data_IF_328870402189
#
_entry.id   IF_328870402189
#
_cell.length_a   1.000
_cell.length_b   1.000
_cell.length_c   1.000
_cell.angle_alpha   90.00
_cell.angle_beta   90.00
_cell.angle_gamma   90.00
#
_symmetry.space_group_name_H-M   'P 1'
#
loop_
_entity.id
_entity.type
_entity.pdbx_description
1 polymer ?
#
# COMPACT_ATOMS: atom_id res chain seq x y z
N UNK A 1 -6.71 32.27 10.07
CA UNK A 1 -6.79 31.88 8.55
C UNK A 1 -6.13 30.25 8.93
N UNK A 2 -6.97 29.49 8.17
CA UNK A 2 -6.37 28.22 7.84
C UNK A 2 -5.89 27.94 6.21
N UNK A 3 -4.29 27.72 6.74
CA UNK A 3 -3.31 27.73 5.49
C UNK A 3 -4.01 26.60 4.82
N UNK A 4 -4.28 26.95 3.50
CA UNK A 4 -4.67 25.92 2.25
C UNK A 4 -3.24 25.50 1.40
N UNK A 5 -2.64 24.16 2.51
CA UNK A 5 -2.08 23.06 1.75
C UNK A 5 -2.03 22.76 0.42
N UNK A 6 -1.39 23.45 -0.18
CA UNK A 6 -0.73 22.73 -1.71
C UNK A 6 -1.29 21.37 -2.00
N UNK A 7 -2.35 20.81 -2.79
CA UNK A 7 -2.69 19.66 -3.42
C UNK A 7 -1.61 19.42 -4.20
N UNK A 8 -0.45 19.35 -3.77
CA UNK A 8 0.24 17.79 -4.50
C UNK A 8 -0.50 17.13 -4.60
N UNK A 9 -0.74 16.51 -5.80
CA UNK A 9 -1.29 15.14 -6.34
C UNK A 9 -0.84 14.19 -5.57
N UNK A 10 -1.61 13.85 -4.47
CA UNK A 10 -1.01 12.17 -3.77
C UNK A 10 -1.20 11.08 -4.73
N UNK A 11 -0.16 10.63 -5.82
CA UNK A 11 -0.40 9.63 -6.32
C UNK A 11 -0.23 8.29 -5.79
N UNK A 12 0.13 8.35 -4.68
CA UNK A 12 -0.19 6.76 -3.65
C UNK A 12 -1.76 6.75 -3.24
N UNK A 13 -2.10 7.99 -2.94
CA UNK A 13 -3.68 7.95 -2.55
C UNK A 13 -4.76 7.23 -3.48
N UNK A 14 -4.23 7.96 -4.27
CA UNK A 14 -4.90 7.85 -6.51
C UNK A 14 -5.06 6.31 -6.49
N UNK A 15 -3.69 5.52 -6.18
CA UNK A 15 -3.02 4.21 -6.06
C UNK A 15 -4.26 3.42 -5.23
N UNK A 16 -4.34 3.79 -3.93
CA UNK A 16 -4.88 3.08 -3.15
C UNK A 16 -6.15 2.65 -3.39
N UNK A 17 -6.61 4.36 -3.38
CA UNK A 17 -8.13 4.12 -3.98
C UNK A 17 -8.35 3.33 -5.51
N UNK A 18 -7.77 3.05 -6.37
CA UNK A 18 -7.93 2.18 -7.68
C UNK A 18 -7.97 1.44 -6.97
N UNK A 19 -6.87 0.94 -6.03
CA UNK A 19 -6.60 -0.82 -6.08
C UNK A 19 -8.41 -1.08 -5.36
N UNK A 20 -8.75 -0.59 -4.40
CA UNK A 20 -10.06 -0.28 -3.87
C UNK A 20 -10.96 -0.55 -4.42
N UNK A 21 -11.04 0.25 -5.80
CA UNK A 21 -12.19 0.27 -6.66
C UNK A 21 -12.04 -0.77 -7.40
N UNK A 22 -10.94 -1.21 -7.89
CA UNK A 22 -10.65 -2.82 -8.85
C UNK A 22 -11.06 -3.77 -8.16
N UNK A 23 -10.90 -3.64 -6.81
CA UNK A 23 -11.42 -4.66 -5.62
C UNK A 23 -13.00 -4.70 -5.35
N UNK A 24 -13.87 -3.68 -5.90
CA UNK A 24 -14.83 -3.79 -5.30
C UNK A 24 -14.79 -3.81 -4.03
N UNK A 25 -16.69 -3.59 -3.90
CA UNK A 25 -17.06 -4.18 -2.33
C UNK A 25 -16.99 -5.63 -1.60
N UNK A 26 -17.05 -5.99 -2.27
CA UNK A 26 -17.14 -7.89 -1.99
C UNK A 26 -15.59 -8.48 -2.41
N UNK A 27 -15.11 -8.48 -3.73
CA UNK A 27 -14.01 -9.61 -4.31
C UNK A 27 -12.42 -9.35 -3.52
N UNK A 28 -12.16 -10.39 -3.28
CA UNK A 28 -10.91 -10.59 -2.53
C UNK A 28 -9.75 -10.85 -3.99
N UNK A 29 -8.94 -9.97 -3.03
CA UNK A 29 -7.49 -10.49 -4.62
C UNK A 29 -7.24 -11.57 -5.34
N UNK A 30 -8.13 -13.07 -4.47
CA UNK A 30 -7.57 -13.66 -5.04
C UNK A 30 -9.88 -14.60 -5.63
N UNK A 31 -10.00 -13.84 -5.80
CA UNK A 31 -11.62 -14.21 -6.85
C UNK A 31 -11.48 -13.93 -8.27
N UNK A 32 -12.29 -15.23 -8.38
CA UNK A 32 -12.69 -15.34 -9.80
C UNK A 32 -12.75 -13.91 -10.63
N UNK A 33 -13.39 -13.08 -10.11
CA UNK A 33 -13.62 -12.11 -10.88
C UNK A 33 -13.09 -10.75 -10.66
N UNK A 34 -11.74 -10.79 -10.01
CA UNK A 34 -10.70 -10.31 -10.13
C UNK A 34 -9.36 -10.26 -10.73
N UNK A 35 -9.18 -9.55 -11.87
CA UNK A 35 -7.80 -10.11 -12.94
C UNK A 35 -6.59 -9.45 -12.02
N UNK A 36 -5.94 -10.63 -11.42
CA UNK A 36 -4.58 -10.44 -10.39
C UNK A 36 -2.99 -9.13 -11.59
N UNK A 37 -3.42 -9.79 -12.87
CA UNK A 37 -2.57 -8.64 -13.99
C UNK A 37 -2.79 -7.17 -14.00
N UNK A 38 -4.01 -6.72 -13.69
CA UNK A 38 -4.66 -5.25 -13.53
C UNK A 38 -4.33 -4.63 -12.25
N UNK A 39 -4.15 -5.62 -11.02
CA UNK A 39 -3.70 -5.21 -9.70
C UNK A 39 -2.11 -4.85 -9.71
N UNK A 40 -1.36 -5.84 -10.21
CA UNK A 40 0.09 -5.38 -10.41
C UNK A 40 0.47 -4.46 -11.52
N UNK A 41 -0.36 -4.24 -12.89
CA UNK A 41 -0.01 -2.81 -13.39
C UNK A 41 -0.18 -1.73 -12.31
N UNK A 42 -1.57 -1.47 -11.68
CA UNK A 42 -1.69 -0.66 -11.11
C UNK A 42 -0.51 -0.14 -10.09
N UNK A 43 -0.20 -0.88 -9.46
CA UNK A 43 1.09 -0.68 -8.45
C UNK A 43 2.39 -0.84 -9.09
N UNK A 44 2.61 -1.41 -10.62
CA UNK A 44 3.95 -0.62 -11.07
C UNK A 44 3.79 0.33 -11.85
N UNK A 45 2.46 1.09 -12.47
CA UNK A 45 2.51 2.34 -13.04
C UNK A 45 2.36 3.53 -11.72
N UNK A 46 2.50 2.84 -10.46
CA UNK A 46 3.28 3.93 -9.69
C UNK A 46 4.48 4.27 -9.21
N UNK A 47 4.71 5.84 -9.55
CA UNK A 47 6.21 5.84 -9.09
C UNK A 47 6.33 6.59 -7.88
N UNK A 48 6.53 5.87 -7.46
CA UNK A 48 6.93 6.10 -5.49
C UNK A 48 7.76 7.61 -5.58
N UNK A 49 7.25 8.35 -4.42
CA UNK A 49 7.57 9.64 -3.67
C UNK A 49 7.31 9.26 -2.30
N UNK A 50 8.35 9.49 -1.74
CA UNK A 50 8.76 8.46 -0.05
C UNK A 50 7.91 9.92 0.67
N UNK A 51 7.20 11.12 0.06
CA UNK A 51 6.56 12.25 0.46
C UNK A 51 5.12 11.80 1.11
N UNK A 52 4.37 10.78 0.12
CA UNK A 52 3.32 10.51 -0.04
C UNK A 52 3.00 9.03 0.79
N UNK A 53 4.10 8.24 0.93
CA UNK A 53 3.91 7.19 2.26
C UNK A 53 4.55 7.12 3.35
N UNK A 54 5.71 8.18 3.83
CA UNK A 54 6.51 8.76 4.73
C UNK A 54 5.68 8.20 6.18
N UNK A 55 4.38 8.74 6.02
CA UNK A 55 3.29 8.30 7.27
C UNK A 55 2.80 6.98 7.75
N UNK A 56 3.24 6.06 6.96
CA UNK A 56 3.33 4.72 7.27
C UNK A 56 4.25 3.98 7.72
N UNK A 57 6.17 4.81 6.85
CA UNK A 57 6.92 4.18 7.25
C UNK A 57 7.01 4.42 8.82
N UNK A 58 6.88 3.59 9.58
CA UNK A 58 7.09 3.38 11.10
C UNK A 58 8.07 1.97 11.65
N UNK A 59 10.01 2.38 11.73
CA UNK A 59 10.41 1.41 11.64
C UNK A 59 10.73 1.32 13.21
N UNK A 60 11.18 -0.26 13.32
CA UNK A 60 11.69 -0.43 14.80
C UNK A 60 12.60 -0.90 14.77
N UNK A 61 13.75 -0.73 15.97
CA UNK A 61 15.11 -0.83 15.80
C UNK A 61 15.29 -2.15 16.29
N UNK A 62 14.37 -3.27 16.97
CA UNK A 62 14.40 -4.47 17.27
C UNK A 62 14.06 -5.86 16.29
N UNK A 63 13.36 -5.07 15.21
CA UNK A 63 12.62 -5.91 14.69
C UNK A 63 13.68 -5.89 12.87
N UNK A 64 13.38 -7.61 12.24
CA UNK A 64 13.88 -7.41 10.92
C UNK A 64 13.03 -6.57 10.06
N UNK A 65 12.03 -6.67 10.13
CA UNK A 65 11.27 -5.29 9.64
C UNK A 65 9.22 -5.18 10.13
N UNK A 66 9.36 -4.18 9.89
CA UNK A 66 7.76 -4.17 10.09
C UNK A 66 6.82 -3.97 9.60
N UNK A 67 5.39 -4.21 9.65
CA UNK A 67 4.40 -4.46 9.06
C UNK A 67 3.33 -2.92 9.18
N UNK A 68 3.33 -2.17 8.06
CA UNK A 68 2.54 -1.15 8.52
C UNK A 68 0.87 -0.79 7.24
N UNK A 69 0.22 -0.73 8.48
CA UNK A 69 -1.30 -0.54 7.84
C UNK A 69 -1.43 0.04 7.02
N UNK A 70 -1.45 0.06 5.00
CA UNK A 70 -1.82 1.27 4.71
C UNK A 70 -3.53 1.58 4.72
N UNK A 71 -3.92 0.30 4.23
CA UNK A 71 -5.69 0.31 3.81
C UNK A 71 -6.17 -1.07 4.31
N UNK A 72 -7.43 -1.18 4.87
CA UNK A 72 -8.00 -2.32 5.03
C UNK A 72 -8.60 -2.76 3.65
N UNK A 73 -8.78 -2.26 2.17
CA UNK A 73 -9.62 -2.52 1.05
C UNK A 73 -11.11 -2.84 1.66
N UNK A 74 -11.74 -3.48 1.23
CA UNK A 74 -13.15 -3.58 1.08
C UNK A 74 -13.40 -4.88 2.46
N UNK A 75 -12.13 -5.33 3.54
CA UNK A 75 -12.36 -6.18 4.06
C UNK A 75 -12.47 -7.74 3.42
N UNK A 76 -11.74 -7.53 2.32
CA UNK A 76 -11.53 -9.16 1.92
C UNK A 76 -9.88 -8.88 1.46
N UNK A 77 -9.21 -7.78 1.30
CA UNK A 77 -7.60 -7.24 1.38
C UNK A 77 -6.99 -6.83 2.17
N UNK A 78 -6.06 -6.34 2.59
CA UNK A 78 -5.20 -5.50 3.03
C UNK A 78 -3.85 -4.94 1.72
N UNK A 79 -3.61 -3.43 2.30
CA UNK A 79 -2.58 -2.89 1.86
C UNK A 79 -1.77 -2.78 3.15
N UNK A 80 -0.46 -3.21 3.13
CA UNK A 80 0.46 -2.86 3.51
C UNK A 80 2.11 -2.34 3.22
N UNK A 81 2.61 -1.39 4.09
CA UNK A 81 4.14 -0.83 3.74
C UNK A 81 4.91 -1.38 4.71
N UNK A 82 5.32 -2.79 4.07
CA UNK A 82 6.88 -3.44 5.01
C UNK A 82 8.26 -2.61 4.91
N UNK A 83 8.72 -2.18 6.28
CA UNK A 83 10.11 -1.27 6.41
C UNK A 83 10.86 -2.30 6.62
N UNK A 84 12.46 -2.58 5.63
CA UNK A 84 13.09 -3.61 6.09
C UNK A 84 13.97 -2.64 6.95
N UNK A 85 14.46 -3.37 8.12
CA UNK A 85 15.87 -2.79 8.46
C UNK A 85 17.14 -3.18 7.72
N UNK A 86 18.33 -2.22 7.59
CA UNK A 86 19.43 -2.74 6.67
C UNK A 86 20.06 -4.17 7.17
N UNK A 87 19.81 -4.97 6.08
CA UNK A 87 20.83 -6.16 5.86
C UNK A 87 19.51 -7.40 6.37
N UNK A 88 18.94 -6.71 6.78
CA UNK A 88 17.25 -8.02 7.54
C UNK A 88 16.61 -8.58 6.21
N UNK A 89 16.32 -9.67 6.33
CA UNK A 89 15.58 -10.46 5.66
C UNK A 89 14.66 -11.25 6.38
N UNK A 90 13.32 -11.43 5.45
CA UNK A 90 12.06 -12.45 6.35
C UNK A 90 12.30 -13.99 6.40
N UNK A 91 12.56 -14.79 8.04
CA UNK A 91 11.98 -16.27 7.11
C UNK A 91 10.84 -15.97 6.59
N UNK A 92 11.62 -18.05 5.84
CA UNK A 92 10.77 -18.57 4.86
C UNK A 92 9.38 -18.81 5.48
N UNK A 93 8.76 -18.38 4.47
CA UNK A 93 6.91 -18.44 4.39
C UNK A 93 6.54 -18.78 3.25
N UNK A 94 5.29 -19.56 3.50
CA UNK A 94 4.46 -19.93 2.38
C UNK A 94 3.90 -18.81 1.44
#
# INVERSE_FOLDING_TARGET
MPGRTTESSDRFQALVQALSDKLGPCSGINSDDVDESELQKLMEDYVSDESEWEKYSMAQPNTAYTRNLVDKGNGKSNLLLLVWAPGRASPIHE
#
